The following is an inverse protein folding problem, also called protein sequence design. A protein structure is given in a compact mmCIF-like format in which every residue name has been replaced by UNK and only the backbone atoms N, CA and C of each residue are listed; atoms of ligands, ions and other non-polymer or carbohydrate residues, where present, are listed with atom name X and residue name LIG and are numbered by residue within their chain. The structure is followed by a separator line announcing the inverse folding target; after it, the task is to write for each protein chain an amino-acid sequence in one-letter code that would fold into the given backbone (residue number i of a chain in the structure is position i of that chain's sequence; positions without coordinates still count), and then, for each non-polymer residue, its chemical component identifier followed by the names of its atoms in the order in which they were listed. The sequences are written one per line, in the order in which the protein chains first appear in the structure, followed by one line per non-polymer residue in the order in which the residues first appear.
data_IF_121236745519
#
_entry.id   IF_121236745519
#
_cell.length_a   1.000
_cell.length_b   1.000
_cell.length_c   1.000
_cell.angle_alpha   90.00
_cell.angle_beta   90.00
_cell.angle_gamma   90.00
#
_symmetry.space_group_name_H-M   'P 1'
#
loop_
_entity.id
_entity.type
_entity.pdbx_description
1 polymer ?
#
# COMPACT_ATOMS: atom_id res chain seq x y z
N UNK A 1 2.60 -13.67 14.57
CA UNK A 1 2.77 -12.82 14.59
C UNK A 1 1.55 -12.21 14.13
N UNK A 2 0.91 -10.99 15.25
CA UNK A 2 -0.97 -10.33 14.76
C UNK A 2 -0.45 -9.47 13.19
N UNK A 3 -0.91 -10.04 12.11
CA UNK A 3 -1.34 -9.33 10.86
C UNK A 3 -1.67 -7.41 10.72
N UNK A 4 -1.97 -7.26 12.13
CA UNK A 4 -2.15 -5.76 12.09
C UNK A 4 -0.38 -5.30 12.42
N UNK A 5 -0.04 -5.66 13.59
CA UNK A 5 2.00 -5.36 13.42
C UNK A 5 2.18 -5.69 12.35
N UNK A 6 2.31 -6.64 11.32
CA UNK A 6 3.03 -6.63 9.96
C UNK A 6 2.63 -5.59 9.32
N UNK A 7 1.34 -5.31 9.23
CA UNK A 7 0.55 -3.84 7.83
C UNK A 7 1.01 -2.22 8.53
N UNK A 8 0.83 -2.34 10.39
CA UNK A 8 1.23 -1.21 10.99
C UNK A 8 3.03 -1.00 10.55
N UNK A 9 3.85 -2.10 10.24
CA UNK A 9 5.08 -1.65 9.94
C UNK A 9 5.62 -1.51 8.63
N UNK A 10 4.80 -1.77 7.70
CA UNK A 10 4.69 -1.66 6.24
C UNK A 10 4.07 -0.84 5.70
N UNK A 11 3.42 0.32 6.53
CA UNK A 11 2.82 1.33 6.37
C UNK A 11 3.98 2.60 7.01
N UNK A 12 4.53 1.92 8.15
CA UNK A 12 5.67 3.09 8.99
C UNK A 12 7.11 2.71 8.46
N UNK A 13 6.65 2.11 7.35
CA UNK A 13 8.44 1.68 6.44
C UNK A 13 8.64 3.05 6.40
N UNK A 14 9.62 3.42 7.14
CA UNK A 14 10.00 5.16 6.73
C UNK A 14 10.95 4.84 5.53
N UNK A 15 10.97 5.67 4.67
CA UNK A 15 11.58 5.90 2.98
C UNK A 15 13.21 5.67 3.61
N UNK A 16 13.24 6.11 4.83
CA UNK A 16 14.81 6.39 5.26
C UNK A 16 15.13 5.03 6.21
N UNK A 17 14.20 3.93 6.70
CA UNK A 17 14.89 2.58 7.42
C UNK A 17 15.70 1.87 6.88
N UNK A 18 16.15 0.88 7.41
CA UNK A 18 16.97 0.06 6.89
C UNK A 18 16.16 -1.15 6.19
N UNK A 19 17.18 -1.98 5.18
CA UNK A 19 15.90 -2.89 3.88
C UNK A 19 15.75 -4.13 5.27
N UNK A 20 14.57 -4.80 4.45
CA UNK A 20 14.08 -6.21 5.11
C UNK A 20 15.48 -7.14 4.98
N UNK A 21 15.38 -7.71 6.21
CA UNK A 21 16.33 -8.96 5.96
C UNK A 21 15.58 -10.32 5.89
N UNK A 22 14.14 -10.67 5.96
CA UNK A 22 13.47 -11.71 5.70
C UNK A 22 12.45 -11.23 4.77
N UNK A 23 13.29 -11.18 3.48
CA UNK A 23 11.82 -11.44 2.31
C UNK A 23 11.03 -12.13 1.98
N UNK A 24 11.65 -13.42 1.87
CA UNK A 24 10.98 -14.67 1.81
C UNK A 24 10.21 -14.80 2.71
N UNK A 25 9.66 -14.94 4.38
CA UNK A 25 8.68 -15.02 4.78
C UNK A 25 7.88 -13.85 4.53
N UNK A 26 8.30 -12.42 4.58
CA UNK A 26 6.89 -11.72 3.80
C UNK A 26 6.52 -11.56 2.85
N UNK A 27 6.93 -12.47 2.11
CA UNK A 27 6.10 -13.19 0.57
C UNK A 27 5.18 -14.20 0.63
N UNK A 28 5.81 -15.13 1.75
CA UNK A 28 4.78 -16.54 2.27
C UNK A 28 3.50 -16.04 3.09
N UNK A 29 3.73 -14.91 4.11
CA UNK A 29 2.54 -14.15 4.20
C UNK A 29 1.55 -13.07 3.85
N UNK A 30 1.94 -12.73 2.32
CA UNK A 30 1.76 -12.26 2.04
C UNK A 30 0.47 -12.99 0.85
N UNK A 31 1.33 -14.27 0.79
CA UNK A 31 0.23 -15.12 -0.30
C UNK A 31 -0.63 -15.69 0.37
N UNK A 32 -0.53 -15.67 1.69
CA UNK A 32 -1.53 -16.23 2.80
C UNK A 32 -3.00 -15.30 2.67
N UNK A 33 -2.33 -13.98 3.46
CA UNK A 33 -3.37 -13.48 3.49
C UNK A 33 -4.20 -12.86 2.04
N UNK A 34 -3.57 -12.60 1.23
CA UNK A 34 -4.58 -12.23 -0.19
C UNK A 34 -5.19 -13.61 -0.15
N UNK A 35 -4.95 -15.07 -0.01
CA UNK A 35 -5.81 -16.41 -0.10
C UNK A 35 -6.81 -16.06 0.94
N UNK A 36 -6.56 -15.42 2.02
CA UNK A 36 -7.71 -15.69 3.72
C UNK A 36 -8.64 -14.36 2.65
N UNK A 37 -8.26 -13.35 2.58
CA UNK A 37 -9.11 -12.36 2.31
C UNK A 37 -10.18 -12.69 1.13
N UNK A 38 -9.78 -13.45 -0.24
CA UNK A 38 -10.59 -14.55 -1.03
C UNK A 38 -11.19 -15.35 -0.76
N UNK A 39 -11.29 -15.77 0.35
CA UNK A 39 -11.94 -17.21 1.35
C UNK A 39 -12.81 -16.06 2.09
N UNK A 40 -12.69 -15.09 2.71
CA UNK A 40 -13.60 -14.17 3.29
C UNK A 40 -14.54 -13.42 2.53
N UNK A 41 -14.05 -13.31 1.15
CA UNK A 41 -14.70 -12.63 -0.03
C UNK A 41 -16.02 -13.59 -0.59
N UNK A 42 -15.89 -15.34 -0.50
CA UNK A 42 -16.59 -16.22 -0.74
C UNK A 42 -17.06 -16.68 0.34
N UNK A 43 -17.45 -16.31 1.67
CA UNK A 43 -17.87 -16.88 2.78
C UNK A 43 -19.60 -17.05 2.85
N UNK A 44 -20.19 -17.62 3.16
CA UNK A 44 -21.62 -17.51 3.39
C UNK A 44 -22.29 -16.88 4.29
N UNK A 45 -21.38 -16.25 5.35
CA UNK A 45 -21.59 -15.10 5.93
C UNK A 45 -21.15 -14.05 5.23
N UNK A 46 -22.63 -13.16 4.54
CA UNK A 46 -23.05 -12.30 3.87
C UNK A 46 -22.12 -11.11 4.29
N UNK A 47 -22.25 -11.20 5.67
CA UNK A 47 -21.59 -9.71 6.55
C UNK A 47 -20.17 -9.43 5.87
N UNK A 48 -19.35 -10.72 6.79
CA UNK A 48 -18.12 -10.82 5.79
C UNK A 48 -17.62 -11.26 4.73
N UNK A 49 -18.85 -11.36 3.79
CA UNK A 49 -18.21 -11.77 2.24
C UNK A 49 -18.32 -9.90 1.93
N UNK A 50 -19.66 -9.29 2.25
CA UNK A 50 -19.28 -7.69 1.88
C UNK A 50 -18.42 -6.87 1.62
N UNK A 51 -17.91 -7.46 3.56
CA UNK A 51 -16.59 -6.02 3.70
C UNK A 51 -15.17 -6.57 3.26
N UNK A 52 -15.14 -8.39 2.88
CA UNK A 52 -14.17 -8.78 2.48
C UNK A 52 -13.46 -7.92 0.71
N UNK A 53 -14.73 -7.67 0.34
CA UNK A 53 -14.51 -6.87 -0.61
C UNK A 53 -13.53 -5.99 -1.28
N UNK A 54 -13.50 -4.87 0.40
CA UNK A 54 -12.49 -4.04 0.21
C UNK A 54 -11.42 -4.11 0.79
N UNK A 55 -10.63 -5.40 0.73
CA UNK A 55 -9.84 -5.34 1.28
C UNK A 55 -9.17 -5.69 0.22
N UNK A 56 -9.01 -6.20 -0.82
CA UNK A 56 -8.51 -6.20 -1.84
C UNK A 56 -8.53 -5.24 -3.02
N UNK A 57 -7.44 -4.03 -3.25
CA UNK A 57 -7.72 -3.47 -4.55
C UNK A 57 -7.23 -3.67 -6.05
N UNK A 58 -7.82 -3.47 -7.04
CA UNK A 58 -7.26 -3.56 -8.25
C UNK A 58 -7.23 -2.29 -8.90
N UNK A 59 -6.44 -2.08 -9.85
CA UNK A 59 -6.48 -0.70 -10.57
C UNK A 59 -5.02 0.04 -10.26
N UNK A 60 -4.75 1.08 -10.48
CA UNK A 60 -3.62 2.04 -10.63
C UNK A 60 -3.36 2.55 -9.38
N UNK A 61 -1.97 2.29 -8.90
CA UNK A 61 -1.29 3.15 -7.71
C UNK A 61 -0.35 3.72 -7.87
N UNK A 62 -0.07 4.43 -6.99
CA UNK A 62 1.09 5.45 -7.32
C UNK A 62 2.06 5.55 -5.91
N UNK A 63 3.15 5.51 -6.44
CA UNK A 63 4.52 5.38 -5.05
C UNK A 63 5.02 7.38 -5.18
N UNK A 64 4.70 7.93 -4.28
CA UNK A 64 5.44 9.34 -4.07
C UNK A 64 7.20 9.23 -3.75
N UNK A 65 8.11 9.89 -4.15
CA UNK A 65 9.79 9.92 -3.23
C UNK A 65 9.89 11.17 -3.29
N UNK A 66 10.74 11.73 -2.27
CA UNK A 66 11.12 12.73 -2.05
C UNK A 66 13.21 12.30 -2.86
N UNK A 67 13.22 13.24 -3.63
CA UNK A 67 14.64 13.18 -4.07
C UNK A 67 15.23 11.58 -4.79
N UNK A 68 14.33 11.05 -5.21
CA UNK A 68 14.62 9.25 -5.29
C UNK A 68 15.73 9.53 -6.45
N UNK A 69 16.67 8.81 -6.30
CA UNK A 69 18.21 8.76 -8.00
C UNK A 69 17.42 7.70 -8.83
N UNK A 70 17.77 6.47 -7.67
CA UNK A 70 17.01 4.86 -8.39
C UNK A 70 16.25 4.47 -7.94
N UNK A 71 15.17 3.99 -8.89
CA UNK A 71 14.18 2.93 -7.79
C UNK A 71 14.92 1.21 -7.79
N UNK A 72 14.99 1.33 -6.65
CA UNK A 72 15.16 -0.42 -6.22
C UNK A 72 13.95 -1.21 -5.95
N UNK A 73 14.03 -2.20 -7.18
CA UNK A 73 13.03 -3.19 -6.95
C UNK A 73 13.17 -4.36 -6.04
N UNK A 74 14.10 -4.36 -5.36
CA UNK A 74 14.38 -5.22 -4.68
C UNK A 74 13.36 -5.02 -3.03
N UNK A 75 12.57 -4.02 -2.66
CA UNK A 75 11.80 -3.80 -1.83
C UNK A 75 10.86 -4.30 -1.83
N UNK A 76 10.23 -5.26 -0.88
CA UNK A 76 9.31 -6.13 -0.59
C UNK A 76 7.97 -5.62 0.31
N UNK A 77 6.97 -5.39 -0.31
CA UNK A 77 5.94 -4.82 0.14
C UNK A 77 5.67 -3.05 1.11
N UNK A 78 5.38 -2.25 0.01
CA UNK A 78 5.41 -0.69 0.37
C UNK A 78 4.44 -0.03 0.32
N UNK A 79 4.18 1.07 1.39
CA UNK A 79 3.07 1.94 1.11
C UNK A 79 2.75 2.83 -0.53
N UNK A 80 2.00 2.64 -0.86
CA UNK A 80 0.78 3.76 -2.30
C UNK A 80 -0.52 3.93 -1.87
N UNK A 81 -0.32 4.89 -2.62
CA UNK A 81 -1.56 6.22 -2.46
C UNK A 81 -2.17 5.49 -3.64
N UNK A 82 -4.09 5.67 -3.55
CA UNK A 82 -4.91 5.90 -4.76
C UNK A 82 -5.01 7.23 -4.79
N UNK A 83 -4.70 8.28 -4.54
CA UNK A 83 -4.85 9.37 -4.66
C UNK A 83 -4.70 10.08 -5.96
N UNK A 84 -5.06 10.78 -7.20
CA UNK A 84 -4.69 11.07 -8.30
C UNK A 84 -4.51 12.28 -8.10
N UNK A 85 -4.67 13.25 -6.90
CA UNK A 85 -4.39 14.83 -6.56
C UNK A 85 -3.29 14.58 -5.60
N UNK A 86 -2.03 14.84 -6.68
CA UNK A 86 -0.58 14.48 -5.47
C UNK A 86 -1.02 15.42 -3.88
N UNK A 87 -1.69 16.65 -4.39
CA UNK A 87 -1.66 18.08 -3.22
C UNK A 87 -2.69 17.27 -2.19
N UNK A 88 -3.23 15.79 -1.89
CA UNK A 88 -4.18 15.55 -1.15
C UNK A 88 -2.97 14.48 -0.50
N UNK A 89 -1.94 14.62 -0.61
CA UNK A 89 -0.84 13.35 0.22
C UNK A 89 -0.27 15.12 1.28
N UNK A 90 -0.08 14.54 2.77
CA UNK A 90 -0.16 15.07 3.65
C UNK A 90 1.53 15.33 3.58
N UNK A 91 2.37 14.58 2.35
CA UNK A 91 3.82 15.27 2.55
C UNK A 91 4.46 15.58 1.09
N UNK A 92 3.21 15.48 0.64
CA UNK A 92 3.87 16.64 -0.51
C UNK A 92 3.70 17.31 -0.66
N UNK A 93 5.01 18.09 -1.39
CA UNK A 93 5.10 19.53 -1.52
C UNK A 93 5.89 20.01 -2.76
N UNK A 94 4.90 20.28 -3.58
CA UNK A 94 5.24 20.90 -4.95
C UNK A 94 6.79 21.71 -5.05
N UNK A 95 7.34 22.33 -4.17
CA UNK A 95 8.43 22.74 -4.43
C UNK A 95 10.18 22.21 -3.80
N UNK A 96 9.22 20.58 -3.79
CA UNK A 96 11.11 19.92 -4.01
C UNK A 96 11.05 19.17 -5.13
N UNK A 97 11.80 18.31 -5.35
CA UNK A 97 11.76 16.93 -6.29
C UNK A 97 11.17 16.02 -5.93
N UNK A 98 10.73 15.26 -7.41
CA UNK A 98 9.75 14.07 -6.72
C UNK A 98 9.99 13.12 -7.83
N UNK A 99 9.87 11.97 -7.24
CA UNK A 99 10.02 11.13 -8.15
C UNK A 99 8.64 10.10 -8.20
N UNK A 100 7.95 9.86 -8.98
CA UNK A 100 6.21 9.53 -8.89
C UNK A 100 6.47 8.06 -9.70
N UNK A 101 6.64 7.01 -9.34
CA UNK A 101 6.10 5.29 -9.49
C UNK A 101 4.79 5.26 -9.73
N UNK A 102 4.53 5.02 -11.09
CA UNK A 102 2.79 4.23 -11.18
C UNK A 102 3.11 2.81 -11.59
N UNK A 103 2.17 2.36 -10.65
CA UNK A 103 2.33 0.70 -10.89
C UNK A 103 0.38 0.35 -11.10
N UNK A 104 0.37 -1.21 -11.37
CA UNK A 104 -0.79 -1.53 -11.62
C UNK A 104 -1.05 -2.89 -10.68
N UNK A 105 -1.76 -2.67 -9.65
CA UNK A 105 -2.42 -3.96 -8.96
C UNK A 105 -3.51 -4.96 -10.17
N UNK A 106 -3.10 -6.16 -10.15
CA UNK A 106 -4.35 -6.98 -10.60
C UNK A 106 -5.20 -7.56 -9.90
N UNK A 107 -5.96 -8.75 -10.83
CA UNK A 107 -6.57 -9.94 -9.67
C UNK A 107 -5.81 -10.37 -9.12
N UNK A 108 -4.97 -10.90 -10.26
CA UNK A 108 -3.61 -12.43 -9.78
C UNK A 108 -2.23 -11.21 -8.60
N UNK A 109 -2.28 -9.83 -8.93
CA UNK A 109 -1.69 -9.65 -7.80
C UNK A 109 -2.26 -8.01 -7.44
N UNK A 110 -2.91 -8.25 -6.68
CA UNK A 110 -3.78 -7.21 -5.93
C UNK A 110 -3.19 -6.40 -4.80
N UNK A 111 -3.60 -5.00 -4.75
CA UNK A 111 -3.27 -4.35 -3.59
C UNK A 111 -3.77 -4.37 -2.37
N UNK A 112 -3.37 -4.29 -1.06
CA UNK A 112 -4.05 -4.41 0.12
C UNK A 112 -4.70 -2.96 0.31
N UNK A 113 -6.11 -2.69 0.60
CA UNK A 113 -6.49 -1.24 1.24
C UNK A 113 -5.93 -1.60 2.56
N UNK A 114 -5.40 -0.57 3.20
CA UNK A 114 -5.02 -0.49 4.08
C UNK A 114 -6.14 -0.08 5.35
N UNK A 115 -6.82 1.15 4.83
CA UNK A 115 -8.12 1.49 5.12
C UNK A 115 -9.38 0.37 5.65
N UNK A 116 -9.18 -0.36 4.33
CA UNK A 116 -10.45 -1.82 4.17
C UNK A 116 -10.12 -2.60 5.45
N UNK A 117 -8.54 -3.12 5.39
CA UNK A 117 -8.59 -3.60 6.50
C UNK A 117 -8.88 -3.30 7.95
N UNK A 118 -8.06 -1.66 8.08
CA UNK A 118 -8.49 -1.50 9.54
C UNK A 118 -10.34 -1.10 10.14
N UNK A 119 -10.75 -0.66 8.76
CA UNK A 119 -12.50 -0.89 9.15
C UNK A 119 -13.28 -2.56 9.35
N UNK A 120 -12.59 -3.23 8.55
CA UNK A 120 -12.62 -4.86 8.88
C UNK A 120 -12.71 -5.00 10.58
N UNK A 121 -11.25 -4.73 10.75
CA UNK A 121 -10.53 -5.32 12.12
C UNK A 121 -11.50 -4.11 13.41
N UNK A 122 -12.01 -3.04 12.66
CA UNK A 122 -12.88 -2.54 13.96
C UNK A 122 -13.88 -3.33 13.80
N UNK A 123 -14.83 -3.79 12.53
CA UNK A 123 -16.04 -4.14 12.70
C UNK A 123 -16.07 -5.84 13.43
N UNK A 124 -14.98 -6.47 13.20
CA UNK A 124 -15.27 -7.95 13.65
C UNK A 124 -14.18 -7.74 15.08
N UNK A 125 -13.61 -7.24 15.33
CA UNK A 125 -11.92 -7.55 16.64
C UNK A 125 -12.28 -6.15 17.14
N UNK A 126 -13.00 -5.53 17.10
CA UNK A 126 -13.37 -3.92 17.76
C UNK A 126 -12.20 -2.91 18.05
N UNK A 127 -10.93 -3.37 17.00
CA UNK A 127 -9.71 -2.44 17.56
C UNK A 127 -9.72 -1.28 16.58
N UNK A 128 -9.47 -0.10 16.97
CA UNK A 128 -9.68 1.43 16.49
C UNK A 128 -8.54 1.86 15.56
N UNK A 129 -7.87 1.91 15.05
CA UNK A 129 -6.74 1.76 13.96
C UNK A 129 -6.31 3.17 13.30
N UNK A 130 -6.98 4.40 13.28
CA UNK A 130 -7.19 5.33 12.19
C UNK A 130 -6.51 6.88 12.52
N UNK A 131 -5.27 6.89 12.23
CA UNK A 131 -5.12 8.35 11.69
C UNK A 131 -5.44 9.09 11.02
N UNK A 132 -5.76 10.33 10.82
CA UNK A 132 -6.47 11.10 10.09
C UNK A 132 -5.54 11.46 8.79
N UNK A 133 -4.64 11.05 8.71
CA UNK A 133 -3.98 11.40 7.52
C UNK A 133 -3.68 10.49 6.66
N UNK A 134 -3.93 9.20 7.18
CA UNK A 134 -4.20 7.84 5.91
C UNK A 134 -5.26 7.99 5.31
N UNK A 135 -6.57 8.68 5.99
CA UNK A 135 -7.54 8.58 5.36
C UNK A 135 -8.15 9.30 4.03
N UNK A 136 -7.03 9.85 4.14
CA UNK A 136 -7.42 11.28 2.81
C UNK A 136 -6.49 10.65 1.88
N UNK A 137 -5.24 10.19 1.98
CA UNK A 137 -4.32 9.23 1.02
C UNK A 137 -4.41 8.26 0.80
N UNK A 138 -5.49 7.40 0.89
CA UNK A 138 -6.50 6.33 0.92
C UNK A 138 -5.34 4.99 0.10
N UNK A 139 -4.03 4.91 1.45
CA UNK A 139 -3.04 3.86 1.50
C UNK A 139 -3.31 2.50 1.35
N UNK A 140 -2.54 1.97 0.45
CA UNK A 140 -2.81 0.30 -0.05
C UNK A 140 -1.07 0.59 -0.03
N UNK A 141 -1.26 -1.42 0.52
CA UNK A 141 0.25 -1.72 0.65
C UNK A 141 0.26 -3.06 -0.98
N UNK A 142 1.35 -3.04 -1.44
CA UNK A 142 1.65 -3.28 -2.80
C UNK A 142 3.36 -3.89 -2.80
N UNK A 143 3.47 -4.87 -3.75
CA UNK A 143 4.74 -5.10 -3.68
C UNK A 143 5.25 -4.24 -4.87
N UNK A 144 6.33 -3.52 -4.65
CA UNK A 144 7.28 -3.14 -5.78
C UNK A 144 7.90 -4.13 -6.75
N UNK A 145 7.40 -4.42 -7.98
CA UNK A 145 7.86 -5.18 -8.86
C UNK A 145 8.02 -4.50 -9.98
N UNK A 146 9.22 -4.85 -11.12
CA UNK A 146 9.27 -4.46 -12.16
C UNK A 146 8.42 -4.33 -13.42
N UNK A 147 7.67 -5.97 -13.55
CA UNK A 147 6.72 -6.09 -14.06
C UNK A 147 5.51 -5.63 -13.88
N UNK A 148 5.36 -5.06 -12.38
CA UNK A 148 4.14 -4.14 -12.42
C UNK A 148 3.98 -2.53 -12.66
N UNK A 149 5.38 -1.83 -13.02
CA UNK A 149 5.67 -0.82 -13.16
C UNK A 149 4.91 0.06 -14.35
N UNK A 150 3.98 0.74 -14.35
CA UNK A 150 3.35 1.44 -15.89
C UNK A 150 4.50 2.46 -16.22
N UNK A 151 4.91 3.29 -15.22
CA UNK A 151 5.92 4.83 -14.91
C UNK A 151 6.47 4.75 -14.19
N UNK A 152 7.53 5.52 -14.30
CA UNK A 152 8.74 6.26 -13.79
C UNK A 152 8.73 7.93 -14.07
N UNK A 153 8.33 8.79 -13.55
CA UNK A 153 8.12 10.40 -14.04
C UNK A 153 8.91 10.90 -12.85
N UNK A 154 9.88 11.64 -13.58
CA UNK A 154 11.04 12.51 -12.41
C UNK A 154 10.72 14.20 -12.80
N UNK A 155 10.35 14.51 -11.67
CA UNK A 155 9.87 16.26 -11.54
C UNK A 155 10.78 16.92 -10.56
N UNK A 156 11.79 17.63 -11.47
CA UNK A 156 13.07 18.41 -10.90
C UNK A 156 12.44 19.71 -11.02
N UNK A 157 12.94 20.30 -9.78
CA UNK A 157 12.69 21.72 -9.44
C UNK A 157 13.71 22.23 -10.24
N UNK A 158 13.55 23.60 -11.23
CA UNK A 158 14.46 24.44 -11.74
C UNK A 158 14.50 25.52 -10.82
N UNK A 159 15.79 25.03 -10.10
CA UNK A 159 15.93 26.14 -8.80
C UNK A 159 16.65 27.61 -9.95
N UNK A 160 15.78 28.68 -9.82
CA UNK A 160 15.90 29.92 -10.42
C UNK A 160 17.02 30.85 -9.92
#
# INVERSE_FOLDING_TARGET
MKLEKLFLKWVNHTKEGSRRSSLDITDEIWKQVIKDFRNWENSEDKEVSEHAKRLLYTGKIRRVHLDLNEVDYDNHYVSWTLVENLEDLYFFNPAYSHTIITAEATKDNPAISFIGYLEFLKKFEGEDLVTPPIRKEKEVIFPLQEKSILSIEKIEIKKR
#
